data_IF_934748214309
#
_entry.id   IF_934748214309
#
_cell.length_a   1.000
_cell.length_b   1.000
_cell.length_c   1.000
_cell.angle_alpha   90.00
_cell.angle_beta   90.00
_cell.angle_gamma   90.00
#
_symmetry.space_group_name_H-M   'P 1'
#
loop_
_entity.id
_entity.type
_entity.pdbx_description
1 polymer ?
#
# COMPACT_ATOMS: atom_id res chain seq x y z
N UNK A 1 2.11 39.22 -11.20
CA UNK A 1 3.04 37.95 -12.89
C UNK A 1 2.54 38.37 -13.77
N UNK A 2 2.82 37.49 -14.75
CA UNK A 2 2.61 37.15 -16.39
C UNK A 2 1.75 36.16 -16.56
N UNK A 3 0.34 35.75 -16.66
CA UNK A 3 0.05 34.60 -17.29
C UNK A 3 -0.30 34.67 -18.96
N UNK A 4 0.53 33.29 -19.10
CA UNK A 4 0.09 33.49 -20.63
C UNK A 4 -0.79 32.28 -21.25
N UNK A 5 -1.62 32.21 -21.49
CA UNK A 5 -2.95 31.32 -22.02
C UNK A 5 -2.85 31.26 -23.39
N UNK A 6 -2.82 29.78 -24.37
CA UNK A 6 -2.75 29.84 -25.52
C UNK A 6 -4.08 28.60 -25.75
N UNK A 7 -5.32 29.28 -26.65
CA UNK A 7 -6.26 28.58 -26.42
C UNK A 7 -5.91 27.38 -27.80
N UNK A 8 -6.52 26.63 -28.07
CA UNK A 8 -7.47 25.65 -28.60
C UNK A 8 -7.54 26.27 -30.49
N UNK A 9 -8.29 27.34 -30.22
CA UNK A 9 -9.54 27.92 -31.20
C UNK A 9 -9.38 29.29 -31.43
N UNK A 10 -8.95 30.35 -32.21
CA UNK A 10 -10.20 31.49 -32.46
C UNK A 10 -9.07 32.72 -31.60
N UNK A 11 -8.34 32.88 -30.55
CA UNK A 11 -7.71 33.96 -29.85
C UNK A 11 -6.22 33.72 -30.31
N UNK A 12 -5.02 34.23 -30.74
CA UNK A 12 -3.77 33.71 -30.35
C UNK A 12 -3.19 33.71 -28.80
N UNK A 13 -2.20 34.06 -28.57
CA UNK A 13 -1.49 34.00 -27.34
C UNK A 13 -2.06 34.98 -26.38
N UNK A 14 -2.45 34.96 -25.42
CA UNK A 14 -3.18 36.00 -24.79
C UNK A 14 -2.33 35.92 -23.48
N UNK A 15 -1.86 37.65 -23.22
CA UNK A 15 -1.16 38.02 -21.73
C UNK A 15 -1.76 38.67 -20.94
N UNK A 16 -1.51 38.66 -20.07
CA UNK A 16 -2.39 39.00 -18.76
C UNK A 16 -1.49 39.73 -17.62
N UNK A 17 -1.72 40.70 -16.71
CA UNK A 17 -0.83 40.65 -15.80
C UNK A 17 -2.07 40.54 -15.07
N UNK A 18 -1.57 39.79 -14.05
CA UNK A 18 -2.29 39.63 -12.74
C UNK A 18 -1.07 40.41 -11.64
N UNK A 19 -2.39 40.71 -10.66
CA UNK A 19 -1.61 41.08 -8.99
C UNK A 19 -1.37 39.81 -8.38
N UNK A 20 -0.48 40.00 -7.40
CA UNK A 20 0.33 38.90 -6.85
C UNK A 20 -0.53 38.38 -6.01
N UNK A 21 -1.30 39.08 -5.16
CA UNK A 21 -2.57 38.32 -4.28
C UNK A 21 -3.19 37.68 -5.09
N UNK A 22 -4.04 37.80 -6.23
CA UNK A 22 -4.66 37.19 -7.45
C UNK A 22 -4.15 35.97 -7.77
N UNK A 23 -2.94 35.87 -8.28
CA UNK A 23 -1.77 34.71 -8.50
C UNK A 23 -1.73 33.88 -7.47
N UNK A 24 -1.65 34.30 -6.08
CA UNK A 24 -1.71 33.56 -5.07
C UNK A 24 -2.30 32.47 -4.88
N UNK A 25 -3.56 33.29 -5.02
CA UNK A 25 -4.82 32.22 -4.88
C UNK A 25 -5.32 31.19 -6.03
N UNK A 26 -5.05 31.57 -7.14
CA UNK A 26 -4.73 30.82 -8.03
C UNK A 26 -4.19 29.48 -8.12
N UNK A 27 -2.86 29.62 -7.14
CA UNK A 27 -2.08 29.02 -7.24
C UNK A 27 -2.25 27.72 -6.03
N UNK A 28 -2.93 28.15 -5.03
CA UNK A 28 -3.46 27.86 -3.83
C UNK A 28 -4.26 26.56 -4.47
N UNK A 29 -5.19 27.20 -5.28
CA UNK A 29 -6.41 26.27 -6.36
C UNK A 29 -5.46 25.38 -6.99
N UNK A 30 -4.64 25.67 -7.75
CA UNK A 30 -4.16 24.18 -8.29
C UNK A 30 -3.69 23.35 -7.89
N UNK A 31 -2.80 23.88 -6.79
CA UNK A 31 -2.10 22.51 -5.88
C UNK A 31 -3.56 21.71 -4.90
N UNK A 32 -4.70 22.42 -4.54
CA UNK A 32 -5.80 21.46 -3.74
C UNK A 32 -5.86 20.62 -4.76
N UNK A 33 -6.37 21.35 -5.95
CA UNK A 33 -6.69 20.41 -6.84
C UNK A 33 -6.35 19.47 -8.02
N UNK A 34 -5.02 19.77 -7.99
CA UNK A 34 -4.01 18.65 -8.74
C UNK A 34 -4.24 19.34 -10.57
N UNK A 35 -4.42 21.01 -10.70
CA UNK A 35 -4.86 20.89 -11.77
C UNK A 35 -4.04 22.53 -12.22
N UNK A 36 -3.65 22.56 -13.61
CA UNK A 36 -2.82 23.73 -13.92
C UNK A 36 -2.94 25.44 -13.60
N UNK A 37 -2.78 26.33 -13.00
CA UNK A 37 -2.60 27.46 -12.92
C UNK A 37 -3.72 28.35 -13.90
N UNK A 38 -3.61 28.08 -15.41
CA UNK A 38 -3.95 28.23 -16.61
C UNK A 38 -5.85 27.34 -16.80
N UNK A 39 -5.77 26.50 -16.03
CA UNK A 39 -6.92 25.31 -16.06
C UNK A 39 -8.03 26.18 -15.30
N UNK A 40 -7.42 26.42 -14.01
CA UNK A 40 -8.17 27.04 -12.80
C UNK A 40 -8.83 28.39 -13.79
N UNK A 41 -8.01 29.36 -14.26
CA UNK A 41 -8.80 30.54 -14.86
C UNK A 41 -9.13 30.25 -15.69
N UNK A 42 -8.69 29.02 -16.84
CA UNK A 42 -9.85 28.59 -17.68
C UNK A 42 -11.22 28.75 -17.49
N UNK A 43 -11.56 27.66 -16.42
CA UNK A 43 -12.90 27.31 -15.60
C UNK A 43 -13.63 28.46 -15.20
N UNK A 44 -12.69 29.32 -14.25
CA UNK A 44 -13.59 30.39 -13.68
C UNK A 44 -13.67 31.64 -15.07
N UNK A 45 -13.06 31.36 -16.11
CA UNK A 45 -13.80 32.59 -17.30
C UNK A 45 -14.49 31.87 -17.85
N UNK A 46 -15.04 30.02 -18.10
CA UNK A 46 -15.98 29.53 -19.24
C UNK A 46 -17.14 29.37 -18.43
N UNK A 47 -17.11 29.58 -17.38
CA UNK A 47 -17.76 29.18 -15.82
C UNK A 47 -18.46 27.93 -16.05
N UNK A 48 -17.60 26.81 -16.82
CA UNK A 48 -18.12 25.13 -16.73
C UNK A 48 -17.50 24.59 -15.02
N UNK A 49 -18.09 25.45 -14.23
CA UNK A 49 -18.23 24.63 -13.40
C UNK A 49 -19.17 22.90 -13.41
N UNK A 50 -18.49 21.46 -13.12
CA UNK A 50 -19.23 20.44 -13.46
C UNK A 50 -20.15 20.46 -12.10
N UNK A 51 -21.86 20.43 -12.25
CA UNK A 51 -22.57 20.34 -11.49
C UNK A 51 -22.27 18.70 -10.76
N UNK A 52 -22.00 18.82 -9.82
CA UNK A 52 -21.68 17.32 -9.01
C UNK A 52 -23.09 16.70 -8.93
N UNK A 53 -23.00 15.09 -9.91
CA UNK A 53 -23.68 14.03 -10.30
C UNK A 53 -23.71 13.48 -9.20
N UNK A 54 -25.05 13.88 -8.13
CA UNK A 54 -24.81 13.21 -7.22
C UNK A 54 -24.77 13.60 -5.67
N UNK A 55 -24.86 13.97 -4.45
CA UNK A 55 -24.78 14.15 -3.20
C UNK A 55 -23.44 13.95 -2.61
N UNK A 56 -22.45 14.87 -3.10
CA UNK A 56 -21.02 15.02 -2.68
C UNK A 56 -21.02 14.63 -1.32
N UNK A 57 -21.51 15.71 -0.36
CA UNK A 57 -21.21 15.27 1.17
C UNK A 57 -21.75 13.35 1.60
N UNK A 58 -22.46 12.69 0.69
CA UNK A 58 -23.23 10.97 1.19
C UNK A 58 -21.97 10.86 1.08
N UNK A 59 -21.12 10.85 -0.46
CA UNK A 59 -20.04 10.51 -0.62
C UNK A 59 -18.44 10.81 -0.17
N UNK A 60 -18.23 12.06 0.10
CA UNK A 60 -17.78 12.17 1.50
C UNK A 60 -17.49 11.73 3.23
N UNK A 61 -18.93 11.51 3.45
CA UNK A 61 -18.96 10.45 4.69
C UNK A 61 -18.69 9.16 4.44
N UNK A 62 -19.12 8.50 3.55
CA UNK A 62 -18.78 7.02 3.60
C UNK A 62 -17.27 7.00 3.29
N UNK A 63 -16.50 7.78 2.29
CA UNK A 63 -15.02 7.73 2.74
C UNK A 63 -14.46 7.68 3.55
N UNK A 64 -14.61 8.58 4.31
CA UNK A 64 -14.02 9.19 5.89
C UNK A 64 -14.61 7.57 6.22
N UNK A 65 -15.72 7.12 6.48
CA UNK A 65 -16.08 5.89 7.36
C UNK A 65 -15.27 4.69 6.94
N UNK A 66 -14.89 4.34 5.13
CA UNK A 66 -14.17 3.50 4.90
C UNK A 66 -12.63 3.99 5.19
N UNK A 67 -11.68 4.79 5.36
CA UNK A 67 -10.80 5.19 6.05
C UNK A 67 -10.79 4.33 7.33
N UNK A 68 -11.95 4.99 8.30
CA UNK A 68 -11.61 4.63 9.60
C UNK A 68 -11.96 3.24 9.43
N UNK A 69 -12.47 2.14 9.03
CA UNK A 69 -12.61 0.93 9.02
C UNK A 69 -11.42 0.34 8.41
N UNK A 70 -10.60 0.71 7.55
CA UNK A 70 -9.42 0.27 7.14
C UNK A 70 -7.92 0.50 8.02
N UNK A 71 -8.37 1.74 8.51
CA UNK A 71 -7.25 1.73 9.38
C UNK A 71 -7.29 0.73 11.03
N UNK A 72 -8.57 0.72 11.04
CA UNK A 72 -9.03 -0.12 12.65
C UNK A 72 -8.35 -1.78 11.90
N UNK A 73 -8.98 -2.37 10.84
CA UNK A 73 -8.39 -3.46 9.78
C UNK A 73 -6.72 -3.47 10.02
N UNK A 74 -5.99 -2.81 9.60
CA UNK A 74 -4.47 -2.17 9.33
C UNK A 74 -4.23 -2.91 11.09
N UNK A 75 -4.53 -2.50 12.20
CA UNK A 75 -4.10 -2.24 13.30
C UNK A 75 -4.04 -3.42 13.52
N UNK A 76 -5.36 -4.51 13.55
CA UNK A 76 -5.88 -5.51 13.92
C UNK A 76 -3.99 -6.43 13.14
N UNK A 77 -4.55 -6.23 11.53
CA UNK A 77 -3.54 -7.17 11.25
C UNK A 77 -1.94 -6.96 11.52
N UNK A 78 -1.81 -6.36 11.21
CA UNK A 78 -0.26 -5.78 11.40
C UNK A 78 0.33 -6.46 12.65
N UNK A 79 -0.72 -7.12 13.63
CA UNK A 79 -0.17 -7.51 15.10
C UNK A 79 -0.21 -8.96 14.71
N UNK A 80 -1.06 -9.15 13.65
CA UNK A 80 -1.20 -10.86 13.49
C UNK A 80 -0.17 -11.36 12.69
N UNK A 81 0.39 -10.41 11.50
CA UNK A 81 1.50 -10.83 10.54
C UNK A 81 2.37 -10.76 11.21
N UNK A 82 2.77 -10.32 12.47
CA UNK A 82 3.92 -10.21 13.09
C UNK A 82 4.26 -11.59 14.01
N UNK A 83 3.02 -11.72 14.77
CA UNK A 83 2.94 -13.05 15.69
C UNK A 83 3.29 -14.37 14.28
N UNK A 84 2.34 -14.21 13.05
CA UNK A 84 2.42 -15.64 12.09
C UNK A 84 3.85 -15.53 11.83
N UNK A 85 4.65 -14.52 11.53
CA UNK A 85 5.78 -14.49 11.14
C UNK A 85 7.01 -14.88 12.52
N UNK A 86 6.68 -14.47 13.45
CA UNK A 86 7.66 -15.26 14.54
C UNK A 86 7.14 -16.58 14.48
N UNK A 87 6.08 -16.98 14.40
CA UNK A 87 5.37 -18.35 14.94
C UNK A 87 6.11 -19.39 13.60
N UNK A 88 6.50 -18.78 12.82
CA UNK A 88 6.98 -19.00 11.10
C UNK A 88 8.56 -19.38 11.46
N UNK A 89 8.98 -18.79 11.85
CA UNK A 89 10.70 -18.37 12.38
C UNK A 89 11.08 -19.77 13.41
N UNK A 90 10.01 -19.72 14.53
CA UNK A 90 10.35 -20.39 15.57
C UNK A 90 10.06 -21.99 14.94
N UNK A 91 9.19 -22.37 14.02
CA UNK A 91 8.94 -23.37 13.36
C UNK A 91 10.22 -23.78 12.59
N UNK A 92 11.22 -22.95 11.70
CA UNK A 92 12.50 -23.01 11.01
C UNK A 92 12.89 -23.65 11.71
N UNK A 93 13.62 -22.66 12.85
CA UNK A 93 14.39 -23.08 13.90
C UNK A 93 14.26 -24.55 14.69
N UNK A 94 12.78 -24.65 14.75
CA UNK A 94 12.81 -26.51 15.62
C UNK A 94 12.69 -27.42 14.14
N UNK A 95 12.49 -27.34 13.06
CA UNK A 95 12.44 -28.15 12.04
C UNK A 95 14.08 -28.38 12.15
N UNK A 96 15.28 -27.54 12.21
CA UNK A 96 16.47 -27.63 12.07
C UNK A 96 16.83 -28.29 13.20
N UNK A 97 15.97 -28.26 14.44
CA UNK A 97 17.04 -28.93 15.41
C UNK A 97 16.62 -30.34 15.30
N UNK A 98 15.61 -30.93 15.17
CA UNK A 98 14.91 -31.86 14.95
C UNK A 98 15.83 -32.60 13.71
N UNK A 99 15.84 -32.01 12.84
CA UNK A 99 16.66 -32.72 12.09
C UNK A 99 17.95 -33.16 12.38
N UNK A 100 18.76 -32.03 12.88
CA UNK A 100 20.05 -32.63 13.97
C UNK A 100 20.11 -33.62 14.97
N UNK A 101 18.77 -34.08 15.78
CA UNK A 101 18.51 -34.89 16.80
C UNK A 101 18.36 -36.54 15.68
N UNK A 102 17.39 -36.13 14.69
CA UNK A 102 17.46 -37.15 13.93
C UNK A 102 18.62 -37.73 13.51
N UNK A 103 19.32 -37.03 12.91
CA UNK A 103 20.61 -37.64 12.37
C UNK A 103 21.53 -38.10 13.30
N UNK A 104 21.65 -37.86 14.53
CA UNK A 104 22.26 -38.24 15.90
C UNK A 104 22.10 -39.70 16.25
N UNK A 105 20.36 -39.72 16.62
CA UNK A 105 19.64 -40.68 16.73
C UNK A 105 19.68 -41.54 16.10
N UNK A 106 19.74 -41.41 14.56
CA UNK A 106 20.20 -42.20 13.47
C UNK A 106 21.39 -43.15 13.70
N UNK A 107 22.39 -42.10 13.60
CA UNK A 107 23.89 -42.86 13.73
C UNK A 107 24.07 -43.73 15.32
N UNK A 108 23.52 -42.79 16.66
CA UNK A 108 23.23 -44.02 17.81
C UNK A 108 22.92 -45.12 17.44
N UNK A 109 21.49 -45.38 16.34
CA UNK A 109 20.97 -46.68 16.69
C UNK A 109 21.72 -47.46 15.07
N UNK A 110 22.38 -46.81 14.95
CA UNK A 110 23.44 -47.39 13.81
C UNK A 110 24.94 -48.12 14.53
N UNK A 111 25.50 -47.20 15.65
CA UNK A 111 26.46 -48.09 16.63
C UNK A 111 26.41 -49.10 17.16
N UNK A 112 24.66 -48.73 17.64
CA UNK A 112 23.80 -50.13 18.53
C UNK A 112 23.70 -50.92 18.07
N UNK A 113 23.91 -51.72 16.93
CA UNK A 113 23.39 -52.36 15.69
C UNK A 113 21.71 -52.64 15.14
N UNK A 114 20.98 -51.61 15.77
CA UNK A 114 19.97 -51.01 15.61
C UNK A 114 19.24 -50.79 14.54
N UNK A 115 17.90 -50.59 13.92
CA UNK A 115 17.65 -50.18 12.92
C UNK A 115 17.28 -48.74 12.94
N UNK A 116 17.60 -47.87 12.48
CA UNK A 116 17.11 -46.48 12.14
C UNK A 116 15.59 -46.31 11.53
N UNK A 117 15.14 -45.45 12.35
CA UNK A 117 13.64 -45.03 12.25
C UNK A 117 13.40 -43.83 11.46
N UNK A 118 12.28 -44.41 10.68
CA UNK A 118 11.45 -43.49 9.38
C UNK A 118 10.41 -42.86 9.61
N UNK A 119 10.69 -42.09 10.41
CA UNK A 119 9.54 -41.74 10.50
C UNK A 119 9.21 -40.84 9.53
N UNK A 120 8.53 -40.90 8.05
CA UNK A 120 8.04 -40.34 7.19
C UNK A 120 7.01 -38.96 7.06
N UNK A 121 5.67 -39.19 8.13
CA UNK A 121 5.21 -37.85 8.52
C UNK A 121 6.14 -36.47 9.13
N UNK A 122 7.24 -36.98 9.70
CA UNK A 122 8.13 -36.10 10.99
C UNK A 122 8.68 -35.57 9.76
N UNK A 123 9.41 -36.44 8.32
CA UNK A 123 10.51 -35.45 7.62
C UNK A 123 9.50 -34.92 6.78
N UNK A 124 8.53 -35.15 6.83
CA UNK A 124 7.63 -34.22 5.76
C UNK A 124 6.99 -32.87 6.19
N UNK A 125 7.11 -33.11 7.25
CA UNK A 125 6.74 -31.92 7.93
C UNK A 125 7.91 -30.77 8.12
N UNK A 126 9.59 -31.41 8.73
CA UNK A 126 10.40 -30.61 8.46
C UNK A 126 10.84 -29.99 7.51
N UNK A 127 10.82 -30.96 5.95
CA UNK A 127 10.83 -30.28 5.13
C UNK A 127 9.95 -29.11 4.44
N UNK A 128 8.86 -29.02 5.32
CA UNK A 128 7.80 -28.10 4.45
C UNK A 128 8.27 -26.58 5.10
N UNK A 129 8.98 -26.84 6.59
CA UNK A 129 9.47 -25.48 7.14
C UNK A 129 11.09 -25.33 7.02
N UNK A 130 11.72 -26.21 6.15
CA UNK A 130 12.94 -25.56 5.52
C UNK A 130 12.99 -25.63 4.28
N UNK A 131 12.29 -25.70 3.35
CA UNK A 131 12.16 -25.71 1.95
C UNK A 131 11.46 -23.65 1.55
N UNK A 132 11.07 -23.01 2.70
CA UNK A 132 10.51 -21.98 3.09
C UNK A 132 11.86 -20.71 3.21
#
# INVERSE_FOLDING_TARGET
>A
MRLIIRPEKGFGKIEVELDESLWKSIEELAERYGVSPERVVEIALTGEFREPRGNLEELEERVKELEEKTWALEKEYSSLRFKAYGLSEDNKILAIELSGLMAENSGLKRFLGKKPERNIELRKLISYYLQG
#
